data_IF_210274132940
#
_entry.id   IF_210274132940
#
_cell.length_a   1.000
_cell.length_b   1.000
_cell.length_c   1.000
_cell.angle_alpha   90.00
_cell.angle_beta   90.00
_cell.angle_gamma   90.00
#
_symmetry.space_group_name_H-M   'P 1'
#
loop_
_entity.id
_entity.type
_entity.pdbx_description
1 polymer ?
#
# COMPACT_ATOMS: atom_id res chain seq x y z
N UNK A 1 40.75 41.09 -54.49
CA UNK A 1 39.36 41.76 -54.29
C UNK A 1 38.65 41.13 -53.68
N UNK A 2 38.77 40.77 -52.12
CA UNK A 2 37.76 42.20 -51.43
C UNK A 2 36.15 41.40 -51.10
N UNK A 3 36.12 40.94 -49.88
CA UNK A 3 35.22 41.06 -48.56
C UNK A 3 33.88 41.69 -49.35
N UNK A 4 32.86 40.53 -48.57
CA UNK A 4 31.64 41.35 -48.10
C UNK A 4 31.35 39.83 -46.78
N UNK A 5 31.60 40.80 -45.14
CA UNK A 5 30.77 40.02 -44.00
C UNK A 5 29.43 40.59 -43.78
N UNK A 6 29.12 39.71 -42.45
CA UNK A 6 27.86 40.34 -41.99
C UNK A 6 26.68 39.92 -42.47
N UNK A 7 25.60 39.68 -41.71
CA UNK A 7 25.18 39.22 -40.06
C UNK A 7 23.95 38.03 -40.08
N UNK A 8 24.00 37.26 -38.91
CA UNK A 8 23.47 37.33 -37.67
C UNK A 8 21.91 37.81 -37.33
N UNK A 9 21.49 37.43 -37.23
CA UNK A 9 20.31 37.46 -36.59
C UNK A 9 19.66 35.69 -35.42
N UNK A 10 20.11 35.87 -34.19
CA UNK A 10 19.44 34.49 -33.98
C UNK A 10 18.36 34.91 -33.76
N UNK A 11 16.90 34.00 -33.97
CA UNK A 11 15.76 33.00 -33.89
C UNK A 11 16.27 32.64 -32.65
N UNK A 12 15.43 33.39 -31.32
CA UNK A 12 16.04 32.86 -29.95
C UNK A 12 14.69 31.72 -30.25
N UNK A 13 15.10 30.55 -29.63
CA UNK A 13 13.98 29.68 -29.48
C UNK A 13 13.74 30.14 -28.39
N UNK A 14 12.55 30.38 -27.64
CA UNK A 14 11.53 30.46 -26.68
C UNK A 14 11.36 29.26 -26.08
N UNK A 15 12.09 28.16 -26.10
CA UNK A 15 11.70 26.66 -24.89
C UNK A 15 11.30 27.11 -23.96
N UNK A 16 10.64 28.24 -23.75
CA UNK A 16 9.87 28.39 -22.07
C UNK A 16 8.52 27.30 -22.64
N UNK A 17 9.16 25.99 -22.68
CA UNK A 17 8.53 24.96 -22.03
C UNK A 17 9.02 24.76 -20.97
N UNK A 18 9.07 25.69 -19.77
CA UNK A 18 9.05 25.41 -18.34
C UNK A 18 7.90 24.31 -18.24
N UNK A 19 8.57 23.00 -18.23
CA UNK A 19 8.13 21.70 -18.09
C UNK A 19 8.06 21.89 -16.73
N UNK A 20 6.36 22.09 -16.90
CA UNK A 20 5.61 21.44 -15.38
C UNK A 20 5.95 20.11 -14.85
N UNK A 21 7.56 19.78 -14.87
CA UNK A 21 7.58 19.19 -13.84
C UNK A 21 7.62 20.01 -12.28
N UNK A 22 6.55 20.75 -12.04
CA UNK A 22 6.30 20.97 -10.90
C UNK A 22 6.37 19.59 -9.78
N UNK A 23 7.48 19.42 -9.24
CA UNK A 23 8.00 18.28 -8.93
C UNK A 23 6.64 17.57 -7.71
N UNK A 24 5.72 17.41 -8.09
CA UNK A 24 4.38 16.61 -7.76
C UNK A 24 4.93 16.45 -6.40
N UNK A 25 5.56 16.60 -5.52
CA UNK A 25 5.48 17.03 -4.04
C UNK A 25 4.59 16.37 -3.12
N UNK A 26 4.06 14.93 -3.30
CA UNK A 26 2.95 14.06 -2.70
C UNK A 26 3.52 13.71 -1.10
N UNK A 27 3.19 14.16 0.03
CA UNK A 27 3.59 14.00 1.24
C UNK A 27 2.97 12.31 1.79
N UNK A 28 1.64 12.53 0.98
CA UNK A 28 0.84 10.56 1.34
C UNK A 28 0.28 10.54 0.20
N UNK A 29 -0.36 9.16 0.11
CA UNK A 29 -0.75 8.31 -1.08
C UNK A 29 -2.13 8.97 -1.30
N UNK A 30 -2.75 9.62 -0.28
CA UNK A 30 -4.06 10.26 -0.35
C UNK A 30 -3.99 11.41 -0.99
N UNK A 31 -2.95 12.40 -0.95
CA UNK A 31 -2.89 13.53 -1.82
C UNK A 31 -2.78 13.02 -2.89
N UNK A 32 -2.48 12.06 -3.73
CA UNK A 32 -1.85 11.53 -4.28
C UNK A 32 -3.51 11.16 -5.53
N UNK A 33 -4.47 10.82 -5.16
CA UNK A 33 -5.49 10.79 -5.69
C UNK A 33 -6.37 12.31 -6.38
N UNK A 34 -6.33 13.19 -5.00
CA UNK A 34 -6.20 14.30 -4.85
C UNK A 34 -6.19 14.74 -6.41
N UNK A 35 -4.79 15.13 -6.62
CA UNK A 35 -3.74 15.76 -7.58
C UNK A 35 -3.96 14.94 -8.52
N UNK A 36 -4.89 13.93 -9.22
CA UNK A 36 -5.47 13.49 -10.33
C UNK A 36 -4.34 13.13 -11.32
N UNK A 37 -3.62 12.56 -10.61
CA UNK A 37 -2.32 11.81 -11.26
C UNK A 37 -2.76 10.65 -12.04
N UNK A 38 -2.10 10.71 -13.62
CA UNK A 38 -2.45 9.48 -14.74
C UNK A 38 -2.02 8.47 -14.14
N UNK A 39 -0.68 8.22 -13.60
CA UNK A 39 0.06 6.86 -12.99
C UNK A 39 0.70 7.14 -11.53
N UNK A 40 1.11 5.64 -11.26
CA UNK A 40 1.70 6.08 -10.00
C UNK A 40 3.24 6.20 -10.30
N UNK A 41 3.95 7.29 -9.07
CA UNK A 41 5.11 7.54 -9.31
C UNK A 41 6.15 5.82 -9.09
N UNK A 42 7.15 5.83 -9.90
CA UNK A 42 8.19 4.45 -10.07
C UNK A 42 8.12 4.14 -9.07
N UNK A 43 8.64 4.97 -7.92
CA UNK A 43 9.65 4.54 -6.47
C UNK A 43 8.22 3.69 -6.07
N UNK A 44 7.08 3.45 -6.02
CA UNK A 44 6.07 2.77 -5.67
C UNK A 44 5.66 1.28 -6.53
N UNK A 45 6.06 1.64 -8.02
CA UNK A 45 6.21 0.40 -8.40
C UNK A 45 7.03 -0.55 -8.08
N UNK A 46 6.21 -1.72 -7.86
CA UNK A 46 7.65 -3.41 -7.15
C UNK A 46 8.16 -3.47 -8.42
N UNK A 47 9.17 -4.10 -8.55
CA UNK A 47 9.67 -5.00 -9.58
C UNK A 47 8.92 -6.00 -10.00
N UNK A 48 9.30 -6.57 -11.11
CA UNK A 48 8.40 -7.37 -11.34
C UNK A 48 8.63 -8.89 -10.81
N UNK A 49 9.41 -9.02 -10.40
CA UNK A 49 10.16 -10.69 -9.83
C UNK A 49 9.50 -10.12 -7.88
N UNK A 50 8.76 -9.02 -7.79
CA UNK A 50 8.42 -8.81 -6.16
C UNK A 50 7.34 -8.06 -6.84
N UNK A 51 6.49 -8.18 -7.87
CA UNK A 51 4.72 -8.17 -7.82
C UNK A 51 4.02 -9.60 -7.97
N UNK A 52 3.59 -9.08 -6.72
CA UNK A 52 2.30 -10.58 -6.35
C UNK A 52 1.68 -10.90 -7.58
N UNK A 53 2.01 -12.38 -7.44
CA UNK A 53 1.13 -12.98 -8.99
C UNK A 53 -0.47 -13.00 -8.79
N UNK A 54 -1.49 -11.93 -9.58
CA UNK A 54 -2.50 -12.27 -8.95
C UNK A 54 -3.71 -13.33 -9.55
N UNK A 55 -2.91 -14.43 -9.97
CA UNK A 55 -3.45 -15.86 -10.32
C UNK A 55 -3.17 -16.95 -9.44
N UNK A 56 -2.18 -16.53 -8.29
CA UNK A 56 -2.10 -17.75 -7.63
C UNK A 56 -3.43 -17.63 -6.55
N UNK A 57 -3.53 -18.69 -6.75
CA UNK A 57 -4.87 -19.47 -5.51
C UNK A 57 -4.47 -19.59 -3.87
N UNK A 58 -4.55 -18.60 -3.49
CA UNK A 58 -3.86 -19.07 -2.24
C UNK A 58 -4.75 -19.80 -1.08
N UNK A 59 -4.15 -20.95 -0.89
CA UNK A 59 -5.04 -22.15 -0.59
C UNK A 59 -4.82 -22.38 1.04
N UNK A 60 -4.10 -21.43 1.62
CA UNK A 60 -3.74 -21.66 2.86
C UNK A 60 -5.05 -20.30 3.57
N UNK A 61 -6.08 -21.06 4.41
CA UNK A 61 -6.76 -20.66 5.05
C UNK A 61 -6.22 -20.16 6.47
N UNK A 62 -6.36 -19.22 7.34
CA UNK A 62 -5.70 -18.27 8.21
C UNK A 62 -6.86 -18.55 9.18
N UNK A 63 -6.30 -19.07 10.20
CA UNK A 63 -7.11 -20.30 11.45
C UNK A 63 -7.99 -18.59 12.11
N UNK A 64 -9.45 -19.24 12.63
CA UNK A 64 -10.43 -17.96 13.38
C UNK A 64 -10.34 -18.86 14.89
N UNK A 65 -9.69 -18.16 14.98
CA UNK A 65 -10.08 -18.49 16.67
C UNK A 65 -11.15 -17.39 17.64
N UNK A 66 -12.59 -18.29 17.74
CA UNK A 66 -12.63 -17.78 19.17
C UNK A 66 -12.19 -17.60 20.67
N UNK A 67 -12.20 -16.72 21.07
CA UNK A 67 -11.66 -15.80 21.86
C UNK A 67 -12.29 -15.92 23.79
N UNK A 68 -14.00 -16.21 23.30
CA UNK A 68 -14.37 -16.58 23.59
C UNK A 68 -14.63 -17.33 24.65
N UNK A 69 -14.65 -18.67 23.99
CA UNK A 69 -13.84 -19.80 24.77
C UNK A 69 -12.54 -20.24 25.86
N UNK A 70 -11.96 -18.84 25.90
CA UNK A 70 -11.25 -18.52 27.46
C UNK A 70 -11.87 -18.74 28.50
N UNK A 71 -12.88 -18.16 28.29
CA UNK A 71 -13.82 -18.36 29.82
C UNK A 71 -14.69 -19.09 29.92
N UNK A 72 -14.71 -19.96 29.60
CA UNK A 72 -15.03 -21.09 29.64
C UNK A 72 -14.15 -22.72 30.03
N UNK A 73 -14.03 -22.47 31.49
CA UNK A 73 -13.00 -23.72 31.40
C UNK A 73 -12.98 -25.15 31.02
N UNK A 74 -13.91 -25.61 30.33
CA UNK A 74 -13.72 -26.92 29.70
C UNK A 74 -12.99 -26.42 28.38
N UNK A 75 -13.20 -25.17 27.62
CA UNK A 75 -12.64 -25.40 26.35
C UNK A 75 -11.18 -24.55 25.96
N UNK A 76 -10.71 -23.72 27.53
CA UNK A 76 -9.65 -23.00 27.55
C UNK A 76 -8.34 -23.66 27.26
N UNK A 77 -8.50 -24.93 27.83
CA UNK A 77 -6.94 -25.52 27.08
C UNK A 77 -6.98 -25.90 25.56
N UNK A 78 -8.11 -26.39 25.11
CA UNK A 78 -8.39 -26.60 23.70
C UNK A 78 -7.93 -25.17 22.91
N UNK A 79 -8.40 -23.77 23.38
CA UNK A 79 -8.80 -23.09 22.89
C UNK A 79 -6.94 -22.04 22.46
N UNK A 80 -6.34 -22.60 23.87
CA UNK A 80 -4.82 -21.89 24.12
C UNK A 80 -3.98 -23.04 23.28
N UNK A 81 -4.36 -24.30 22.82
CA UNK A 81 -3.36 -25.66 22.18
C UNK A 81 -3.62 -24.56 20.44
N UNK A 82 -4.95 -24.22 20.22
CA UNK A 82 -5.16 -23.75 18.83
C UNK A 82 -4.25 -22.61 18.78
N UNK A 83 -4.33 -21.74 19.16
CA UNK A 83 -3.50 -20.57 19.65
C UNK A 83 -1.87 -20.97 19.12
N UNK A 84 -1.13 -21.91 20.08
CA UNK A 84 0.16 -21.92 20.35
C UNK A 84 0.10 -22.96 18.66
N UNK A 85 -0.84 -23.12 17.64
CA UNK A 85 -0.66 -24.44 16.95
C UNK A 85 -0.62 -23.13 15.84
N UNK A 86 -1.74 -22.27 15.63
CA UNK A 86 -1.38 -21.30 14.51
C UNK A 86 -0.13 -20.81 14.82
N UNK A 87 0.27 -20.86 15.84
CA UNK A 87 1.57 -19.37 16.02
C UNK A 87 2.86 -20.10 15.89
N UNK A 88 2.86 -21.80 15.63
CA UNK A 88 3.93 -22.06 15.37
C UNK A 88 3.93 -22.74 13.97
N UNK A 89 2.55 -23.06 13.32
CA UNK A 89 2.27 -23.47 11.98
C UNK A 89 2.58 -22.35 10.78
N UNK A 90 2.03 -21.24 11.06
CA UNK A 90 1.46 -19.96 10.40
C UNK A 90 1.80 -18.60 10.51
N UNK A 91 1.99 -18.40 12.35
CA UNK A 91 2.48 -17.04 12.62
C UNK A 91 1.43 -15.94 12.71
N UNK A 92 0.10 -16.78 12.33
CA UNK A 92 -1.35 -16.02 12.14
C UNK A 92 -2.57 -16.21 12.18
N UNK A 93 -3.45 -15.88 12.99
CA UNK A 93 -4.44 -16.50 12.90
C UNK A 93 -5.52 -14.83 13.22
N UNK A 94 -7.19 -15.13 12.98
CA UNK A 94 -7.86 -14.31 13.20
C UNK A 94 -8.51 -14.62 14.38
N UNK A 95 -8.99 -13.32 15.24
CA UNK A 95 -9.77 -13.65 16.11
C UNK A 95 -11.10 -13.39 15.90
N UNK A 96 -12.16 -13.98 16.82
CA UNK A 96 -13.69 -13.55 16.61
C UNK A 96 -13.58 -12.34 18.08
N UNK A 97 -14.48 -11.56 17.86
CA UNK A 97 -14.94 -10.62 18.99
C UNK A 97 -16.58 -10.95 18.94
N UNK A 98 -16.52 -10.68 20.46
CA UNK A 98 -18.27 -10.64 20.49
C UNK A 98 -18.98 -9.61 20.29
N UNK A 99 -19.93 -9.58 20.14
CA UNK A 99 -20.21 -7.91 19.62
C UNK A 99 -20.04 -6.40 20.49
N UNK A 100 -20.18 -7.35 21.69
CA UNK A 100 -20.03 -6.40 22.91
C UNK A 100 -18.57 -4.90 22.45
N UNK A 101 -17.70 -5.67 22.62
CA UNK A 101 -16.66 -5.56 22.26
C UNK A 101 -16.20 -4.60 21.40
N UNK A 102 -17.26 -5.36 19.74
CA UNK A 102 -16.98 -4.22 18.34
C UNK A 102 -17.70 -2.99 18.65
N UNK A 103 -19.00 -3.01 19.74
CA UNK A 103 -19.78 -1.44 19.60
C UNK A 103 -18.44 -0.01 20.26
N UNK A 104 -17.70 -1.04 21.36
CA UNK A 104 -16.91 -0.30 21.96
C UNK A 104 -15.77 0.43 21.06
N UNK A 105 -15.41 0.02 19.82
CA UNK A 105 -14.19 0.17 19.50
C UNK A 105 -14.68 1.42 18.39
N UNK A 106 -15.76 1.04 18.12
CA UNK A 106 -16.46 1.85 17.19
C UNK A 106 -16.83 3.22 17.53
N UNK A 107 -17.06 3.30 18.42
CA UNK A 107 -17.50 4.97 19.37
C UNK A 107 -16.43 5.75 19.44
N UNK A 108 -15.53 5.29 19.39
CA UNK A 108 -13.97 6.07 19.89
C UNK A 108 -12.69 6.43 18.76
N UNK A 109 -13.69 6.30 17.29
CA UNK A 109 -13.35 6.82 16.00
C UNK A 109 -14.03 8.04 15.81
#
# INVERSE_FOLDING_TARGET
MEKRLMLGEEDDIDDDNNNVIASSTFTCAMSLDKLGVSSIPRRYVLPHSHRPNPNVQISTTIPLIDLSSLHHHQLRAQTISHIRDASQHIGLFQVSLSLSLSLSIYIDI
#
